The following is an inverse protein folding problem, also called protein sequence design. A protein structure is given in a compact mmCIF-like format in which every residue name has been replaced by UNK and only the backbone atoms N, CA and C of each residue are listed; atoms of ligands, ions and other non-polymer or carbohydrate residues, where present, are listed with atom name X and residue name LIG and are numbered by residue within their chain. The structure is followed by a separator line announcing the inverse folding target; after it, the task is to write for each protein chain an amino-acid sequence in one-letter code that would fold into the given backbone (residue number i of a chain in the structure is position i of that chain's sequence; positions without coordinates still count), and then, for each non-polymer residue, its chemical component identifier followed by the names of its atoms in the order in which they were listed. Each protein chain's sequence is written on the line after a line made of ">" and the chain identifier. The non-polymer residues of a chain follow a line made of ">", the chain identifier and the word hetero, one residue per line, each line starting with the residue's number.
data_IF_573737476133
#
_entry.id   IF_573737476133
#
_cell.length_a   1.000
_cell.length_b   1.000
_cell.length_c   1.000
_cell.angle_alpha   90.00
_cell.angle_beta   90.00
_cell.angle_gamma   90.00
#
_symmetry.space_group_name_H-M   'P 1'
#
loop_
_entity.id
_entity.type
_entity.pdbx_description
1 polymer ?
#
# COMPACT_ATOMS: atom_id res chain seq x y z
N UNK A 1 68.14 7.62 -27.97
CA UNK A 1 68.21 7.86 -26.36
C UNK A 1 66.94 8.11 -26.09
N UNK A 2 66.17 7.36 -25.09
CA UNK A 2 66.32 6.56 -24.13
C UNK A 2 65.77 8.21 -23.18
N UNK A 3 64.75 8.17 -22.82
CA UNK A 3 63.68 7.84 -20.92
C UNK A 3 64.17 9.29 -20.49
N UNK A 4 63.50 9.80 -19.85
CA UNK A 4 62.27 8.88 -18.35
C UNK A 4 61.29 10.45 -18.49
N UNK A 5 60.44 9.53 -17.69
CA UNK A 5 59.29 10.20 -17.36
C UNK A 5 59.26 11.46 -15.85
N UNK A 6 58.62 12.26 -15.78
CA UNK A 6 57.77 12.98 -14.92
C UNK A 6 56.17 13.05 -14.86
N UNK A 7 55.58 12.68 -14.25
CA UNK A 7 53.81 13.10 -14.41
C UNK A 7 53.50 14.00 -13.20
N UNK A 8 52.65 15.06 -13.11
CA UNK A 8 51.85 15.41 -12.20
C UNK A 8 50.31 16.27 -12.55
N UNK A 9 49.21 15.17 -12.87
CA UNK A 9 47.87 15.85 -11.82
C UNK A 9 47.88 16.95 -11.23
N UNK A 10 46.41 17.42 -12.02
CA UNK A 10 45.30 17.42 -11.08
C UNK A 10 45.20 18.68 -10.34
N UNK A 11 44.10 19.54 -9.65
CA UNK A 11 43.31 19.39 -9.29
C UNK A 11 41.70 21.10 -10.02
N UNK A 12 41.12 20.86 -10.55
CA UNK A 12 40.05 22.04 -11.03
C UNK A 12 39.10 22.00 -9.78
N UNK A 13 39.11 23.35 -8.61
CA UNK A 13 38.75 22.87 -7.56
C UNK A 13 37.11 23.80 -7.30
N UNK A 14 36.04 23.76 -7.13
CA UNK A 14 35.55 23.90 -5.92
C UNK A 14 34.11 25.14 -6.84
N UNK A 15 33.29 24.72 -6.90
CA UNK A 15 32.05 25.24 -7.49
C UNK A 15 30.94 25.37 -6.74
N UNK A 16 31.71 25.35 -5.34
CA UNK A 16 30.14 25.76 -3.91
C UNK A 16 30.22 26.97 -3.91
N UNK A 17 30.67 28.21 -3.85
CA UNK A 17 29.95 29.36 -3.91
C UNK A 17 28.77 30.02 -4.85
N UNK A 18 28.71 29.56 -6.04
CA UNK A 18 27.73 29.90 -6.99
C UNK A 18 26.39 29.22 -6.47
N UNK A 19 26.68 27.57 -6.43
CA UNK A 19 25.09 27.09 -5.41
C UNK A 19 24.64 28.00 -4.04
N UNK A 20 25.25 27.93 -3.48
CA UNK A 20 24.98 28.83 -2.34
C UNK A 20 24.37 29.81 -2.56
N UNK A 21 24.84 31.01 -3.27
CA UNK A 21 24.29 32.38 -3.93
C UNK A 21 23.20 32.20 -4.75
N UNK A 22 22.41 30.61 -5.34
CA UNK A 22 21.15 30.46 -6.42
C UNK A 22 20.34 29.88 -4.79
N UNK A 23 20.44 29.40 -4.36
CA UNK A 23 19.62 28.77 -3.27
C UNK A 23 19.58 29.74 -2.19
N UNK A 24 20.43 30.84 -1.89
CA UNK A 24 19.94 31.87 -1.26
C UNK A 24 18.97 33.00 -2.19
N UNK A 25 19.01 33.06 -3.16
CA UNK A 25 18.28 33.39 -4.27
C UNK A 25 16.88 33.03 -4.49
N UNK A 26 16.91 31.78 -4.44
CA UNK A 26 15.52 31.00 -4.23
C UNK A 26 14.57 31.09 -2.98
N UNK A 27 15.59 31.53 -2.13
CA UNK A 27 14.93 31.39 -0.62
C UNK A 27 14.24 32.28 -0.47
N UNK A 28 15.32 33.88 -1.09
CA UNK A 28 14.56 35.25 -0.87
C UNK A 28 13.25 35.04 -1.58
N UNK A 29 13.29 34.90 -3.28
CA UNK A 29 11.98 34.96 -3.71
C UNK A 29 11.08 34.35 -3.75
N UNK A 30 10.89 32.70 -2.64
CA UNK A 30 10.06 32.44 -1.87
C UNK A 30 9.47 33.16 -0.95
N UNK A 31 10.06 33.89 0.20
CA UNK A 31 10.03 35.17 0.99
C UNK A 31 9.37 35.89 0.07
N UNK A 32 9.35 36.58 -0.44
CA UNK A 32 8.76 37.98 -1.28
C UNK A 32 7.78 37.26 -1.79
N UNK A 33 7.49 36.16 -2.87
CA UNK A 33 6.34 35.52 -3.18
C UNK A 33 5.58 35.32 -2.28
N UNK A 34 5.84 34.42 -0.92
CA UNK A 34 4.65 34.53 0.22
C UNK A 34 4.18 35.90 0.44
N UNK A 35 4.78 36.72 0.93
CA UNK A 35 4.58 38.22 1.36
C UNK A 35 3.72 38.58 0.57
N UNK A 36 3.69 38.61 -0.51
CA UNK A 36 2.79 39.37 -2.43
C UNK A 36 1.69 38.54 -2.15
N UNK A 37 1.63 37.21 -1.46
CA UNK A 37 -0.04 37.23 -1.79
C UNK A 37 -0.53 37.22 -0.11
N UNK A 38 0.61 37.11 0.34
CA UNK A 38 -0.04 37.84 2.02
C UNK A 38 -0.93 38.71 1.96
N UNK A 39 -0.27 39.76 1.35
CA UNK A 39 -0.61 41.05 1.11
C UNK A 39 -1.65 41.54 0.49
N UNK A 40 -1.48 40.25 -0.65
CA UNK A 40 -2.55 40.50 -1.99
C UNK A 40 -4.08 40.01 -1.44
N UNK A 41 -3.79 38.86 -0.23
CA UNK A 41 -5.06 38.13 0.49
C UNK A 41 -5.68 38.77 1.51
N UNK A 42 -4.98 40.24 1.93
CA UNK A 42 -5.50 41.22 3.17
C UNK A 42 -6.29 42.16 2.13
N UNK A 43 -7.45 42.11 1.70
CA UNK A 43 -8.79 42.82 1.65
C UNK A 43 -9.65 41.87 1.57
N UNK A 44 -10.49 42.50 2.49
CA UNK A 44 -12.18 41.70 2.93
C UNK A 44 -12.73 42.73 2.32
N UNK A 45 -14.05 41.96 1.65
CA UNK A 45 -15.44 42.23 1.48
C UNK A 45 -16.38 40.79 1.79
N UNK A 46 -17.16 41.05 2.54
CA UNK A 46 -18.71 40.33 2.90
C UNK A 46 -19.19 40.54 1.55
N UNK A 47 -19.77 39.38 1.57
CA UNK A 47 -21.46 39.90 1.00
C UNK A 47 -22.08 38.84 0.49
N UNK A 48 -23.30 38.44 1.15
CA UNK A 48 -23.89 37.71 1.93
C UNK A 48 -25.03 37.56 0.87
N UNK A 49 -26.28 36.32 0.36
CA UNK A 49 -26.78 35.61 0.17
C UNK A 49 -28.01 36.04 -1.13
N UNK A 50 -28.28 35.76 -1.99
CA UNK A 50 -29.74 34.92 -1.75
C UNK A 50 -29.97 34.15 -3.06
N UNK A 51 -30.50 32.97 -2.66
CA UNK A 51 -31.97 32.18 -3.41
C UNK A 51 -31.70 30.73 -3.93
N UNK A 52 -31.74 29.87 -3.97
CA UNK A 52 -31.83 28.51 -4.21
C UNK A 52 -32.90 28.30 -5.37
N UNK A 53 -33.33 26.68 -5.94
CA UNK A 53 -32.11 25.66 -6.02
C UNK A 53 -32.64 25.41 -7.18
N UNK A 54 -31.61 24.52 -8.03
CA UNK A 54 -31.89 23.61 -8.94
C UNK A 54 -30.61 22.28 -8.91
N UNK A 55 -31.02 21.49 -8.70
CA UNK A 55 -30.86 20.10 -8.33
C UNK A 55 -30.26 19.33 -10.40
N UNK A 56 -29.14 19.59 -10.67
CA UNK A 56 -28.54 18.69 -11.66
C UNK A 56 -27.57 17.80 -10.90
N UNK A 57 -27.65 16.61 -11.28
CA UNK A 57 -26.45 15.41 -11.34
C UNK A 57 -25.53 15.91 -12.18
N UNK A 58 -24.58 16.09 -11.66
CA UNK A 58 -22.93 15.76 -12.41
C UNK A 58 -22.12 14.59 -11.80
N UNK A 59 -21.74 13.67 -12.04
CA UNK A 59 -20.40 13.07 -11.80
C UNK A 59 -19.76 13.34 -11.58
N UNK A 60 -19.37 12.87 -10.39
CA UNK A 60 -18.56 12.61 -9.26
C UNK A 60 -17.68 11.56 -10.20
N UNK A 61 -16.47 11.95 -11.16
CA UNK A 61 -15.79 11.09 -11.56
C UNK A 61 -14.71 10.91 -10.48
N UNK A 62 -14.73 9.70 -9.35
CA UNK A 62 -14.27 9.40 -8.37
C UNK A 62 -12.72 8.61 -9.64
N UNK A 63 -11.62 9.64 -9.37
CA UNK A 63 -10.43 9.79 -9.60
C UNK A 63 -9.64 8.14 -8.68
N UNK A 64 -10.11 7.18 -9.28
CA UNK A 64 -8.80 6.37 -9.03
C UNK A 64 -7.59 6.93 -8.65
N UNK A 65 -7.04 6.29 -7.17
CA UNK A 65 -5.26 6.75 -7.16
C UNK A 65 -4.97 5.18 -7.93
N UNK A 66 -5.03 5.40 -8.85
CA UNK A 66 -3.66 4.49 -9.56
C UNK A 66 -2.52 5.39 -8.82
N UNK A 67 -1.80 4.29 -8.63
CA UNK A 67 -0.82 4.94 -8.00
C UNK A 67 0.06 3.78 -7.13
N UNK A 68 0.58 2.60 -7.15
CA UNK A 68 1.45 1.86 -6.18
C UNK A 68 2.80 2.45 -6.19
N UNK A 69 2.23 3.41 -5.03
CA UNK A 69 3.59 4.15 -3.99
C UNK A 69 3.34 4.03 -2.72
N UNK A 70 2.25 3.82 -2.32
CA UNK A 70 1.86 3.28 -1.04
C UNK A 70 1.79 1.56 -0.42
N UNK A 71 2.25 1.20 -1.31
CA UNK A 71 2.29 -0.68 -1.01
C UNK A 71 3.97 -0.29 -0.77
N UNK A 72 4.68 0.07 -1.32
CA UNK A 72 6.48 0.21 -0.51
C UNK A 72 6.68 0.82 0.57
N UNK A 73 6.13 1.84 1.19
CA UNK A 73 6.30 2.40 2.31
C UNK A 73 5.40 1.81 2.92
N UNK A 74 4.19 0.93 2.93
CA UNK A 74 3.50 0.16 3.78
C UNK A 74 4.35 -1.44 4.26
N UNK A 75 5.39 -2.05 3.21
CA UNK A 75 5.87 -2.95 3.30
C UNK A 75 7.22 -2.71 4.30
N UNK A 76 7.84 -1.77 4.40
CA UNK A 76 8.70 -1.10 5.09
C UNK A 76 8.20 -0.74 6.67
N UNK A 77 6.80 -0.73 6.76
CA UNK A 77 6.07 -0.91 8.25
C UNK A 77 5.39 -2.23 8.91
N UNK A 78 5.91 -3.56 8.14
CA UNK A 78 5.16 -4.76 8.22
C UNK A 78 6.29 -4.95 9.53
N UNK A 79 5.27 -5.65 10.94
CA UNK A 79 5.97 -6.26 11.68
C UNK A 79 6.43 -7.70 11.77
N UNK A 80 6.28 -8.53 12.56
CA UNK A 80 6.88 -9.67 12.32
C UNK A 80 5.75 -10.63 11.27
N UNK A 81 6.48 -11.14 10.27
CA UNK A 81 6.07 -11.68 9.44
C UNK A 81 5.11 -13.37 10.03
N UNK A 82 4.12 -13.73 10.08
CA UNK A 82 3.77 -15.43 10.65
C UNK A 82 3.36 -16.09 9.36
N UNK A 83 3.97 -16.69 9.06
CA UNK A 83 3.44 -17.72 8.63
C UNK A 83 2.08 -18.59 9.07
N UNK A 84 0.76 -18.73 7.94
CA UNK A 84 -0.61 -19.34 8.55
C UNK A 84 -0.69 -20.88 8.11
N UNK A 85 0.25 -20.99 7.23
CA UNK A 85 0.07 -22.35 6.13
C UNK A 85 1.56 -22.59 6.44
N UNK A 86 2.05 -23.70 6.87
CA UNK A 86 3.31 -24.71 7.50
C UNK A 86 3.81 -24.57 5.98
N UNK A 87 5.19 -24.77 5.82
CA UNK A 87 5.78 -24.70 4.34
C UNK A 87 5.50 -26.40 3.56
N UNK A 88 4.66 -26.26 3.02
CA UNK A 88 4.00 -27.28 1.74
C UNK A 88 2.93 -28.07 2.70
N UNK A 89 2.67 -27.27 3.38
CA UNK A 89 1.01 -28.00 4.05
C UNK A 89 0.29 -26.49 3.36
N UNK A 90 -0.48 -26.52 2.01
CA UNK A 90 -1.68 -25.22 1.34
C UNK A 90 -2.79 -25.72 2.63
N UNK A 91 -3.50 -24.77 2.42
CA UNK A 91 -5.29 -24.16 2.79
C UNK A 91 -5.75 -25.31 1.50
N UNK A 92 -6.13 -25.89 1.65
CA UNK A 92 -7.33 -26.81 0.19
C UNK A 92 -9.19 -26.52 0.89
N UNK A 93 -9.15 -25.54 -0.04
CA UNK A 93 -10.94 -24.90 0.93
C UNK A 93 -11.60 -25.23 -0.84
N UNK A 94 -12.83 -25.98 -0.67
CA UNK A 94 -13.91 -25.56 -1.51
C UNK A 94 -14.69 -23.96 -1.83
N UNK A 95 -14.88 -24.20 -3.43
CA UNK A 95 -15.04 -22.84 -4.21
C UNK A 95 -16.42 -23.15 -4.34
N UNK A 96 -17.34 -21.72 -4.22
CA UNK A 96 -18.27 -21.87 -4.59
C UNK A 96 -18.73 -22.09 -5.96
N UNK A 97 -19.13 -22.70 -6.68
CA UNK A 97 -19.22 -23.37 -7.60
C UNK A 97 -21.37 -23.53 -8.42
N UNK A 98 -21.90 -23.28 -9.29
CA UNK A 98 -22.68 -23.96 -9.68
C UNK A 98 -22.70 -25.31 -10.78
N UNK A 99 -21.49 -26.14 -10.78
CA UNK A 99 -21.95 -27.09 -11.46
C UNK A 99 -20.81 -28.05 -11.49
N UNK A 100 -19.37 -28.16 -11.80
CA UNK A 100 -18.11 -28.74 -11.43
C UNK A 100 -17.51 -28.39 -10.27
N UNK A 101 -17.32 -28.86 -9.45
CA UNK A 101 -16.45 -29.06 -8.19
C UNK A 101 -15.13 -28.25 -8.54
N UNK A 102 -14.71 -27.44 -7.81
CA UNK A 102 -13.25 -26.95 -7.69
C UNK A 102 -13.12 -26.27 -6.24
N UNK A 103 -11.58 -26.61 -6.13
CA UNK A 103 -10.55 -26.26 -5.03
C UNK A 103 -9.78 -25.52 -5.57
N UNK A 104 -9.69 -24.68 -4.11
CA UNK A 104 -8.71 -23.74 -4.19
C UNK A 104 -7.33 -24.60 -3.28
N UNK A 105 -6.26 -24.50 -3.66
CA UNK A 105 -5.17 -24.84 -2.89
C UNK A 105 -4.58 -23.60 -2.39
N UNK A 106 -3.98 -23.33 -1.48
CA UNK A 106 -3.03 -21.80 -1.08
C UNK A 106 -2.49 -21.93 0.13
N UNK A 107 -1.01 -21.45 -0.02
CA UNK A 107 -0.28 -21.22 1.05
C UNK A 107 -0.33 -19.54 1.46
N UNK A 108 -0.48 -18.87 2.61
CA UNK A 108 -0.59 -17.93 3.08
C UNK A 108 0.72 -16.92 4.03
N UNK A 109 0.80 -16.05 4.44
CA UNK A 109 1.62 -15.36 5.28
C UNK A 109 0.63 -14.50 5.94
N UNK A 110 0.74 -13.92 6.63
CA UNK A 110 0.29 -12.10 7.15
C UNK A 110 1.18 -11.45 8.20
N UNK A 111 1.13 -10.20 7.62
CA UNK A 111 1.92 -8.90 8.29
C UNK A 111 1.09 -8.03 9.74
N UNK A 112 2.35 -8.73 10.77
CA UNK A 112 1.56 -8.06 11.87
C UNK A 112 1.79 -6.85 12.15
N UNK A 113 1.47 -5.91 12.74
CA UNK A 113 1.48 -4.36 13.39
C UNK A 113 2.87 -4.52 14.36
N UNK A 114 2.42 -5.37 15.29
CA UNK A 114 3.23 -5.85 16.39
C UNK A 114 3.92 -6.91 16.78
N UNK A 115 5.04 -6.83 17.46
CA UNK A 115 5.60 -8.38 18.45
C UNK A 115 4.84 -9.11 19.19
N UNK A 116 3.96 -8.07 20.09
CA UNK A 116 2.73 -8.43 20.93
C UNK A 116 1.65 -9.31 19.61
N UNK A 117 1.27 -8.71 19.16
CA UNK A 117 0.22 -9.79 18.12
C UNK A 117 0.46 -10.69 17.74
N UNK A 118 1.90 -11.07 17.53
CA UNK A 118 2.43 -12.59 17.06
C UNK A 118 2.06 -13.45 18.23
N UNK A 119 2.18 -13.50 19.67
CA UNK A 119 1.86 -14.44 20.80
C UNK A 119 0.20 -14.74 20.42
N UNK A 120 -0.52 -13.62 20.12
CA UNK A 120 -2.11 -13.67 20.00
C UNK A 120 -2.68 -14.43 18.61
N UNK A 121 -2.00 -13.86 18.06
CA UNK A 121 -1.90 -14.42 16.81
C UNK A 121 -1.57 -15.98 16.06
N UNK A 122 -0.41 -16.35 17.09
CA UNK A 122 0.02 -18.23 17.02
C UNK A 122 -1.07 -18.61 17.95
N UNK A 123 -1.71 -18.34 18.73
CA UNK A 123 -2.46 -18.93 19.88
C UNK A 123 -3.81 -18.92 18.99
N UNK A 124 -4.41 -17.70 18.20
CA UNK A 124 -5.42 -17.79 17.16
C UNK A 124 -5.55 -18.37 16.12
N UNK A 125 -4.11 -19.20 15.46
CA UNK A 125 -4.13 -19.77 14.57
C UNK A 125 -4.82 -20.23 13.49
N UNK A 126 -5.62 -21.21 14.25
CA UNK A 126 -6.76 -21.99 14.10
C UNK A 126 -8.18 -20.85 13.55
N UNK A 127 -8.27 -20.04 14.46
CA UNK A 127 -9.48 -19.76 13.93
C UNK A 127 -8.96 -18.23 12.41
N UNK A 128 -7.69 -18.12 12.59
CA UNK A 128 -7.40 -17.44 11.21
C UNK A 128 -7.80 -17.74 10.29
N UNK A 129 -6.93 -19.67 10.22
CA UNK A 129 -7.20 -19.98 8.87
C UNK A 129 -8.48 -20.78 8.74
N UNK A 130 -9.94 -20.29 9.92
CA UNK A 130 -10.73 -20.71 9.79
C UNK A 130 -11.72 -19.52 9.34
N UNK A 131 -11.45 -18.42 9.35
CA UNK A 131 -11.70 -17.19 8.57
C UNK A 131 -11.60 -17.48 6.92
N UNK A 132 -10.16 -17.69 7.22
CA UNK A 132 -9.90 -17.59 5.32
C UNK A 132 -10.68 -18.67 4.53
N UNK A 133 -11.38 -19.67 5.39
CA UNK A 133 -11.68 -20.72 4.45
C UNK A 133 -13.04 -20.00 4.31
N UNK A 134 -13.43 -19.79 5.37
CA UNK A 134 -14.86 -18.88 5.04
C UNK A 134 -14.50 -18.11 3.94
N UNK A 135 -13.80 -17.08 4.43
CA UNK A 135 -14.10 -15.90 3.15
C UNK A 135 -13.92 -16.85 1.56
N UNK A 136 -12.72 -17.50 1.68
CA UNK A 136 -12.66 -18.39 0.52
C UNK A 136 -13.70 -19.04 -0.24
N UNK A 137 -13.98 -19.68 0.82
CA UNK A 137 -15.33 -20.63 0.28
C UNK A 137 -16.75 -20.20 -0.40
N UNK A 138 -16.70 -18.78 0.37
CA UNK A 138 -18.06 -17.92 -0.81
C UNK A 138 -17.61 -17.37 -2.25
N UNK A 139 -16.27 -17.83 -2.65
CA UNK A 139 -15.79 -17.30 -3.88
C UNK A 139 -15.89 -18.11 -4.83
N UNK A 140 -16.15 -17.98 -6.55
CA UNK A 140 -16.06 -18.40 -7.58
C UNK A 140 -14.89 -18.41 -8.23
N UNK A 141 -14.56 -19.75 -8.44
CA UNK A 141 -13.50 -19.48 -9.63
C UNK A 141 -12.69 -18.62 -10.46
N UNK A 142 -13.89 -18.28 -10.93
CA UNK A 142 -14.26 -17.04 -12.13
C UNK A 142 -13.32 -15.94 -11.51
N UNK A 143 -13.86 -15.43 -10.66
CA UNK A 143 -13.22 -14.19 -9.49
C UNK A 143 -11.82 -14.13 -8.81
N UNK A 144 -11.66 -15.72 -8.76
CA UNK A 144 -10.20 -15.60 -7.87
C UNK A 144 -8.92 -16.03 -8.84
N UNK A 145 -9.34 -16.55 -10.08
CA UNK A 145 -8.56 -16.32 -11.51
C UNK A 145 -7.65 -14.69 -11.49
N UNK A 146 -8.81 -13.93 -11.26
CA UNK A 146 -7.85 -12.46 -11.53
C UNK A 146 -6.78 -11.83 -10.47
N UNK A 147 -6.10 -11.27 -10.22
CA UNK A 147 -5.20 -11.00 -9.90
C UNK A 147 -6.11 -9.75 -8.59
N UNK A 148 -7.02 -9.31 -9.56
CA UNK A 148 -7.96 -8.09 -8.67
C UNK A 148 -8.93 -8.77 -7.60
N UNK A 149 -9.37 -9.99 -8.05
CA UNK A 149 -10.44 -10.80 -7.51
C UNK A 149 -9.94 -11.42 -6.12
N UNK A 150 -8.73 -12.26 -6.70
CA UNK A 150 -7.89 -12.49 -5.43
C UNK A 150 -7.13 -11.74 -4.35
N UNK A 151 -6.98 -10.69 -4.50
CA UNK A 151 -6.02 -9.36 -3.72
C UNK A 151 -7.84 -9.14 -2.66
N UNK A 152 -8.79 -8.73 -3.69
CA UNK A 152 -10.11 -8.45 -3.23
C UNK A 152 -10.34 -9.47 -1.63
N UNK A 153 -10.70 -10.47 -1.98
CA UNK A 153 -10.61 -11.66 -1.19
C UNK A 153 -9.87 -11.87 -0.41
N UNK A 154 -8.56 -11.32 -0.38
CA UNK A 154 -7.45 -11.33 0.55
C UNK A 154 -7.64 -9.94 1.58
N UNK A 155 -7.86 -9.42 1.13
CA UNK A 155 -8.40 -8.40 1.83
C UNK A 155 -9.44 -8.11 2.89
N UNK A 156 -10.60 -8.78 2.10
CA UNK A 156 -11.81 -9.17 2.99
C UNK A 156 -11.45 -10.11 4.25
N UNK A 157 -10.50 -11.05 3.99
CA UNK A 157 -10.04 -11.87 4.77
C UNK A 157 -9.51 -11.08 5.95
N UNK A 158 -8.70 -10.44 6.07
CA UNK A 158 -7.77 -9.60 6.42
C UNK A 158 -8.31 -8.36 6.88
N UNK A 159 -9.33 -8.41 6.55
CA UNK A 159 -10.63 -7.19 7.57
C UNK A 159 -11.26 -7.94 8.71
N UNK A 160 -11.40 -9.05 8.14
CA UNK A 160 -12.54 -10.46 9.28
C UNK A 160 -11.16 -10.51 10.24
N UNK A 161 -10.41 -10.94 9.71
CA UNK A 161 -9.34 -11.31 10.96
C UNK A 161 -8.66 -9.91 11.96
N UNK A 162 -9.38 -9.00 11.51
CA UNK A 162 -8.66 -7.93 12.18
C UNK A 162 -9.88 -7.36 13.10
N UNK A 163 -10.96 -7.45 13.12
CA UNK A 163 -12.53 -7.71 14.06
C UNK A 163 -12.29 -8.54 15.04
N UNK A 164 -11.27 -9.27 15.53
CA UNK A 164 -10.93 -10.26 16.77
C UNK A 164 -9.73 -10.39 17.21
N UNK A 165 -9.51 -9.40 16.45
CA UNK A 165 -7.76 -9.82 16.95
C UNK A 165 -7.97 -8.30 17.85
N UNK A 166 -6.57 -8.29 18.89
CA UNK A 166 -7.13 -7.34 20.08
C UNK A 166 -5.83 -6.56 20.58
N UNK A 167 -4.50 -7.39 20.26
CA UNK A 167 -3.00 -6.93 20.43
C UNK A 167 -2.96 -6.14 19.33
N UNK A 168 -3.28 -5.50 18.13
CA UNK A 168 -2.99 -5.00 17.03
C UNK A 168 -3.86 -5.43 15.86
N UNK A 169 -3.14 -4.97 14.30
CA UNK A 169 -3.60 -5.49 13.03
C UNK A 169 -2.85 -6.39 12.09
N UNK A 170 -3.45 -7.43 11.14
CA UNK A 170 -2.82 -7.54 10.14
C UNK A 170 -2.63 -6.49 9.38
N UNK A 171 -1.32 -6.07 8.99
CA UNK A 171 -1.35 -4.97 8.04
C UNK A 171 -1.36 -5.56 6.44
N UNK A 172 -0.70 -6.84 6.07
CA UNK A 172 -0.85 -7.58 4.69
C UNK A 172 -0.92 -8.70 5.03
N UNK A 173 -1.73 -9.42 4.17
CA UNK A 173 -1.58 -11.00 3.76
C UNK A 173 -0.79 -11.28 2.23
N UNK A 174 0.04 -11.99 2.56
CA UNK A 174 0.91 -12.29 1.75
C UNK A 174 0.54 -13.73 1.11
N UNK A 175 0.31 -13.83 -0.19
CA UNK A 175 0.10 -14.97 -0.61
C UNK A 175 1.38 -15.68 -1.73
N UNK A 176 2.10 -17.08 -1.44
CA UNK A 176 2.96 -17.45 -1.71
C UNK A 176 2.83 -18.46 -3.01
N UNK A 177 2.04 -19.56 -2.63
CA UNK A 177 1.68 -20.23 -3.45
C UNK A 177 -0.11 -19.73 -3.98
N UNK A 178 -1.27 -20.08 -4.93
CA UNK A 178 -2.39 -20.36 -4.98
C UNK A 178 -2.37 -21.03 -6.04
N UNK A 179 -3.13 -22.01 -6.62
CA UNK A 179 -4.08 -22.48 -7.55
C UNK A 179 -4.96 -23.13 -7.51
N UNK A 180 -6.15 -23.27 -8.71
CA UNK A 180 -7.43 -23.80 -8.76
C UNK A 180 -7.19 -24.83 -9.21
N UNK A 181 -7.89 -25.99 -8.95
CA UNK A 181 -8.05 -27.34 -10.24
C UNK A 181 -9.93 -27.41 -9.88
N UNK A 182 -9.98 -27.49 -10.98
CA UNK A 182 -11.45 -27.82 -11.13
C UNK A 182 -11.73 -29.21 -11.76
N UNK A 183 -12.55 -29.46 -11.80
CA UNK A 183 -12.92 -31.00 -11.76
C UNK A 183 -13.23 -31.21 -12.96
#
# INVERSE_FOLDING_TARGET
>A
MAEEQEAQEQEKGGSKTMLFVIIGAVLVLIIVGVVVIMLMSGGGEEEEEAQAPVKQEQKQGAKKPAGSVGTDVALMNVGPILPITAKGDPLIINLSTQGRDAYLSIQLSVGLSSDKLQVEAERKLDIIKDTFIDVFSTKTPEELKTSKGMNRALEEARNRINEFLVDGQVTHVFRTNAFIQQG
#
